data_IF_945758031421
#
_entry.id   IF_945758031421
#
_cell.length_a   1.000
_cell.length_b   1.000
_cell.length_c   1.000
_cell.angle_alpha   90.00
_cell.angle_beta   90.00
_cell.angle_gamma   90.00
#
_symmetry.space_group_name_H-M   'P 1'
#
loop_
_entity.id
_entity.type
_entity.pdbx_description
1 polymer ?
#
# COMPACT_ATOMS: atom_id res chain seq x y z
N UNK A 1 11.27 -6.60 7.44
CA UNK A 1 9.77 -6.06 7.75
C UNK A 1 9.03 -6.73 9.42
N UNK A 2 8.89 -5.78 10.09
CA UNK A 2 8.09 -6.29 11.06
C UNK A 2 7.03 -6.50 11.45
N UNK A 3 6.08 -7.69 12.38
CA UNK A 3 4.54 -7.79 12.52
C UNK A 3 4.26 -6.78 12.29
N UNK A 4 4.22 -5.70 13.02
CA UNK A 4 3.86 -4.44 13.33
C UNK A 4 3.06 -3.74 11.82
N UNK A 5 4.55 -3.71 11.15
CA UNK A 5 3.98 -3.20 10.03
C UNK A 5 3.01 -4.01 8.76
N UNK A 6 2.86 -5.39 9.01
CA UNK A 6 1.78 -6.16 8.45
C UNK A 6 0.18 -5.63 9.02
N UNK A 7 0.55 -5.63 10.35
CA UNK A 7 -0.66 -5.09 11.14
C UNK A 7 -1.23 -3.76 10.67
N UNK A 8 -0.37 -3.48 10.97
CA UNK A 8 -1.01 -1.57 10.51
C UNK A 8 -1.71 -1.55 9.10
N UNK A 9 -1.10 -2.20 7.94
CA UNK A 9 -1.57 -2.09 6.96
C UNK A 9 -2.71 -3.14 6.79
N UNK A 10 -2.64 -3.90 7.39
CA UNK A 10 -4.27 -4.80 7.41
C UNK A 10 -5.28 -3.68 8.21
N UNK A 11 -4.96 -2.91 9.50
CA UNK A 11 -5.38 -2.24 9.99
C UNK A 11 -5.97 -1.37 8.95
N UNK A 12 -5.26 -0.42 8.00
CA UNK A 12 -5.77 0.54 7.02
C UNK A 12 -6.58 0.09 5.76
N UNK A 13 -6.49 -1.38 5.16
CA UNK A 13 -7.69 -1.90 5.01
C UNK A 13 -8.42 -2.13 5.47
N UNK A 14 -8.77 -2.54 6.52
CA UNK A 14 -9.97 -2.91 7.22
C UNK A 14 -10.89 -1.35 7.54
N UNK A 15 -10.08 -0.23 8.12
CA UNK A 15 -10.70 0.50 7.96
C UNK A 15 -11.17 1.33 6.67
N UNK A 16 -10.90 1.38 5.65
CA UNK A 16 -11.40 1.40 4.14
C UNK A 16 -12.32 1.02 3.77
N UNK A 17 -12.20 -0.52 3.78
CA UNK A 17 -13.32 -1.38 4.05
C UNK A 17 -14.73 -0.51 4.72
N UNK A 18 -14.63 -0.63 5.94
CA UNK A 18 -15.32 0.12 6.89
C UNK A 18 -16.14 1.48 6.60
N UNK A 19 -15.22 2.21 6.10
CA UNK A 19 -15.77 3.98 4.97
C UNK A 19 -16.20 3.68 3.91
N UNK A 20 -16.05 2.29 3.09
CA UNK A 20 -16.92 1.87 1.85
C UNK A 20 -18.13 1.68 2.08
N UNK A 21 -18.12 0.71 3.40
CA UNK A 21 -19.85 -0.01 3.44
C UNK A 21 -20.26 1.35 4.57
N UNK A 22 -19.82 2.04 4.72
CA UNK A 22 -20.76 2.95 6.01
C UNK A 22 -21.36 4.27 5.07
N UNK A 23 -20.54 4.58 3.75
CA UNK A 23 -20.86 5.27 2.90
C UNK A 23 -21.81 4.36 2.00
N UNK A 24 -21.59 3.39 1.39
CA UNK A 24 -22.41 3.04 0.81
C UNK A 24 -24.19 2.32 2.08
N UNK A 25 -24.28 2.16 3.14
CA UNK A 25 -25.24 2.37 3.92
C UNK A 25 -25.80 3.39 4.09
N UNK A 26 -24.65 4.33 4.99
CA UNK A 26 -25.54 5.88 4.85
C UNK A 26 -25.78 6.76 3.65
N UNK A 27 -25.27 6.48 2.35
CA UNK A 27 -25.52 7.04 0.96
C UNK A 27 -24.51 8.29 1.02
N UNK A 28 -23.63 8.14 1.91
CA UNK A 28 -22.25 8.92 1.92
C UNK A 28 -21.29 8.94 0.75
N UNK A 29 -21.26 9.48 -0.38
CA UNK A 29 -20.42 8.72 -1.24
C UNK A 29 -19.00 9.68 -0.89
N UNK A 30 -18.82 10.29 -0.43
CA UNK A 30 -17.39 11.31 0.62
C UNK A 30 -16.69 9.34 0.64
N UNK A 31 -17.68 9.02 2.15
CA UNK A 31 -16.63 7.88 2.68
C UNK A 31 -16.77 6.61 1.80
N UNK A 32 -17.98 6.97 0.59
CA UNK A 32 -17.28 5.73 0.39
C UNK A 32 -16.01 5.77 -1.06
N UNK A 33 -15.90 7.26 -1.81
CA UNK A 33 -14.35 7.53 -2.38
C UNK A 33 -13.11 7.54 -1.54
N UNK A 34 -13.70 7.81 -0.35
CA UNK A 34 -12.19 7.71 0.45
C UNK A 34 -11.87 6.42 0.98
N UNK A 35 -12.96 5.33 1.38
CA UNK A 35 -12.56 4.65 1.65
C UNK A 35 -11.94 3.69 0.19
N UNK A 36 -12.58 3.63 -0.97
CA UNK A 36 -11.94 3.39 -2.41
C UNK A 36 -10.38 3.79 -2.58
N UNK A 37 -10.03 4.90 -2.33
CA UNK A 37 -9.05 6.19 -2.54
C UNK A 37 -7.96 5.36 -1.51
N UNK A 38 -8.25 4.72 -0.17
CA UNK A 38 -6.98 4.40 0.79
C UNK A 38 -6.80 2.96 0.36
N UNK A 39 -7.67 1.98 -0.25
CA UNK A 39 -7.22 0.61 -1.03
C UNK A 39 -6.08 1.08 -2.18
N UNK A 40 -6.73 1.68 -3.09
CA UNK A 40 -6.19 2.03 -4.00
C UNK A 40 -4.63 2.49 -3.86
N UNK A 41 -4.75 3.22 -3.34
CA UNK A 41 -3.21 3.77 -2.33
C UNK A 41 -2.46 2.91 -1.86
N UNK A 42 -3.21 2.17 -0.70
CA UNK A 42 -2.49 1.06 -0.27
C UNK A 42 -1.36 0.13 -1.13
N UNK A 43 -2.78 -0.43 -2.23
CA UNK A 43 -1.90 -1.53 -3.49
C UNK A 43 -1.05 -0.88 -4.46
N UNK A 44 -1.20 0.55 -4.53
CA UNK A 44 -0.33 1.41 -5.53
C UNK A 44 1.48 1.39 -4.41
N UNK A 45 1.21 1.43 -3.12
CA UNK A 45 2.30 1.90 -2.53
C UNK A 45 3.11 0.11 -1.94
N UNK A 46 1.97 -0.48 -1.75
CA UNK A 46 2.94 -1.95 -1.97
C UNK A 46 3.57 -2.44 -3.39
N UNK A 47 3.16 -2.25 -4.26
CA UNK A 47 3.41 -2.35 -5.58
C UNK A 47 4.38 -1.43 -5.83
N UNK A 48 4.92 -0.52 -5.88
CA UNK A 48 5.56 0.58 -5.96
C UNK A 48 7.16 0.50 -5.00
N UNK A 49 6.64 -0.32 -3.54
CA UNK A 49 7.22 -0.78 -2.56
C UNK A 49 8.38 -2.34 -3.65
N UNK A 50 7.85 -2.78 -3.76
CA UNK A 50 7.94 -4.08 -4.09
C UNK A 50 9.12 -3.83 -5.68
N UNK A 51 8.37 -3.00 -6.53
CA UNK A 51 9.58 -2.23 -8.00
C UNK A 51 10.40 -1.82 -7.11
N UNK A 52 10.35 -1.08 -6.05
CA UNK A 52 11.78 -0.14 -5.92
C UNK A 52 12.75 -0.96 -4.95
N UNK A 53 11.97 -1.96 -4.37
CA UNK A 53 13.46 -2.99 -3.44
C UNK A 53 13.48 -3.98 -4.85
N UNK A 54 12.93 -4.64 -5.27
CA UNK A 54 14.05 -5.43 -6.44
C UNK A 54 14.77 -3.99 -7.59
N UNK A 55 14.28 -2.96 -8.19
CA UNK A 55 15.04 -1.74 -8.41
C UNK A 55 16.51 -1.56 -8.14
N UNK A 56 16.54 -2.05 -6.57
CA UNK A 56 17.35 -1.41 -5.69
C UNK A 56 18.33 -2.49 -6.02
N UNK A 57 18.05 -3.27 -5.26
CA UNK A 57 18.51 -4.99 -5.49
C UNK A 57 19.72 -4.93 -6.74
N UNK A 58 18.74 -4.52 -8.05
CA UNK A 58 19.81 -5.10 -9.16
C UNK A 58 20.89 -4.01 -9.20
N UNK A 59 20.32 -2.70 -8.51
CA UNK A 59 21.63 -1.80 -9.32
C UNK A 59 22.25 -1.42 -8.15
N UNK A 60 22.07 -2.24 -6.81
CA UNK A 60 23.20 -2.56 -6.39
C UNK A 60 24.35 -3.74 -6.93
N UNK A 61 23.86 -4.50 -7.02
CA UNK A 61 24.60 -5.63 -7.92
C UNK A 61 25.18 -5.24 -9.20
N UNK A 62 24.39 -4.27 -10.00
CA UNK A 62 25.36 -3.63 -11.01
C UNK A 62 26.60 -2.75 -10.42
N UNK A 63 26.35 -1.85 -9.22
CA UNK A 63 27.69 -1.13 -8.62
C UNK A 63 28.68 -2.09 -7.91
N UNK A 64 28.26 -3.06 -7.25
CA UNK A 64 29.19 -3.57 -7.03
C UNK A 64 30.25 -4.84 -8.17
N UNK A 65 29.51 -4.93 -9.05
CA UNK A 65 29.98 -5.26 -10.08
C UNK A 65 30.68 -4.39 -11.01
N UNK A 66 30.80 -2.72 -11.03
CA UNK A 66 31.18 -1.95 -11.37
C UNK A 66 32.36 -1.21 -10.92
N UNK A 67 32.24 -1.43 -9.45
CA UNK A 67 33.26 -0.98 -8.55
C UNK A 67 34.48 -1.86 -8.30
N UNK A 68 34.48 -3.12 -8.92
CA UNK A 68 35.55 -3.86 -8.39
C UNK A 68 36.54 -4.01 -9.53
#
# INVERSE_FOLDING_TARGET
>A
MSAADHVKNTAEKMAGKAKEATGKVTGNEKLENEGKLDQAKADLKEAGEHLKDDAKKAGEHLKDATDR
#
